data_IF_005751449326
#
_entry.id   IF_005751449326
#
_cell.length_a   1.000
_cell.length_b   1.000
_cell.length_c   1.000
_cell.angle_alpha   90.00
_cell.angle_beta   90.00
_cell.angle_gamma   90.00
#
_symmetry.space_group_name_H-M   'P 1'
#
loop_
_entity.id
_entity.type
_entity.pdbx_description
1 polymer ?
#
# COMPACT_ATOMS: atom_id res chain seq x y z
N UNK A 1 21.17 -1.07 -1.23
CA UNK A 1 20.25 -0.92 0.18
C UNK A 1 20.06 -1.34 1.31
N UNK A 2 20.07 -2.95 1.21
CA UNK A 2 20.29 -4.09 2.15
C UNK A 2 18.39 -4.41 2.34
N UNK A 3 18.21 -3.72 1.23
CA UNK A 3 16.12 -4.08 1.64
C UNK A 3 15.94 -5.15 1.02
N UNK A 4 14.49 -5.86 1.03
CA UNK A 4 14.48 -7.33 0.58
C UNK A 4 13.11 -7.22 -0.48
N UNK A 5 12.43 -6.14 -0.16
CA UNK A 5 11.15 -5.90 -1.72
C UNK A 5 11.61 -4.53 -1.93
N UNK A 6 11.30 -4.30 -3.24
CA UNK A 6 11.09 -3.04 -3.93
C UNK A 6 9.91 -2.42 -4.58
N UNK A 7 9.37 -1.45 -4.26
CA UNK A 7 8.24 -1.09 -5.38
C UNK A 7 9.07 -0.42 -6.69
N UNK A 8 8.52 -0.20 -8.05
CA UNK A 8 8.90 0.31 -8.79
C UNK A 8 7.57 1.26 -9.50
N UNK A 9 7.74 1.86 -10.43
CA UNK A 9 7.31 2.60 -11.26
C UNK A 9 7.31 1.65 -12.90
N UNK A 10 6.20 0.87 -13.67
CA UNK A 10 6.65 0.54 -14.93
C UNK A 10 6.60 1.51 -16.53
N UNK A 11 6.63 2.57 -15.99
CA UNK A 11 6.79 3.51 -16.84
C UNK A 11 7.07 5.14 -15.75
N UNK A 12 7.57 5.82 -16.33
CA UNK A 12 7.58 7.67 -15.98
C UNK A 12 6.35 7.97 -15.24
N UNK A 13 6.53 8.12 -13.77
CA UNK A 13 4.99 7.99 -12.81
C UNK A 13 3.70 9.64 -13.24
N UNK A 14 4.85 10.69 -14.37
CA UNK A 14 4.21 11.95 -14.65
C UNK A 14 3.68 11.75 -16.02
N UNK A 15 3.55 10.49 -16.95
CA UNK A 15 3.34 10.15 -18.24
C UNK A 15 3.10 9.37 -18.39
N UNK A 16 1.92 9.63 -19.55
CA UNK A 16 1.20 8.84 -20.19
C UNK A 16 1.74 7.65 -21.21
N UNK A 17 2.97 8.07 -21.56
CA UNK A 17 3.48 7.08 -23.27
C UNK A 17 4.28 6.02 -22.21
N UNK A 18 3.90 4.57 -22.70
CA UNK A 18 3.76 3.50 -22.40
C UNK A 18 5.41 3.11 -22.39
N UNK A 19 5.72 1.93 -21.72
CA UNK A 19 7.15 1.25 -21.66
C UNK A 19 7.12 0.20 -22.19
N UNK A 20 7.15 -0.20 -23.08
CA UNK A 20 7.44 -1.14 -23.83
C UNK A 20 8.41 -2.34 -23.64
N UNK A 21 8.42 -3.42 -23.30
CA UNK A 21 9.01 -4.55 -23.04
C UNK A 21 8.84 -5.41 -23.74
N UNK A 22 9.86 -6.93 -23.80
CA UNK A 22 9.86 -7.78 -24.53
C UNK A 22 9.89 -9.32 -23.41
N UNK A 23 9.39 -10.00 -23.96
CA UNK A 23 9.57 -11.27 -23.35
C UNK A 23 10.67 -11.19 -22.36
N UNK A 24 12.09 -11.12 -23.33
CA UNK A 24 13.55 -11.20 -23.12
C UNK A 24 13.45 -10.41 -21.85
N UNK A 25 13.38 -9.18 -21.58
CA UNK A 25 13.30 -8.01 -20.96
C UNK A 25 12.61 -8.63 -19.63
N UNK A 26 11.07 -9.25 -19.01
CA UNK A 26 10.53 -10.17 -18.37
C UNK A 26 11.71 -11.24 -17.56
N UNK A 27 12.27 -12.01 -18.66
CA UNK A 27 12.89 -13.38 -18.01
C UNK A 27 14.08 -12.67 -17.39
N UNK A 28 14.81 -11.47 -18.23
CA UNK A 28 16.32 -10.44 -17.20
C UNK A 28 15.60 -9.98 -16.33
N UNK A 29 14.70 -9.33 -15.94
CA UNK A 29 14.30 -8.93 -14.89
C UNK A 29 14.14 -10.00 -13.51
N UNK A 30 13.12 -11.10 -14.14
CA UNK A 30 12.71 -12.31 -13.03
C UNK A 30 14.49 -12.84 -12.42
N UNK A 31 15.36 -13.08 -13.69
CA UNK A 31 16.95 -13.80 -12.90
C UNK A 31 17.48 -12.98 -12.34
N UNK A 32 17.53 -12.01 -12.75
CA UNK A 32 17.98 -10.41 -12.22
C UNK A 32 17.56 -10.55 -10.61
N UNK A 33 16.29 -10.77 -10.37
CA UNK A 33 15.41 -10.46 -8.64
C UNK A 33 15.67 -11.73 -8.14
N UNK A 34 15.75 -13.17 -8.57
CA UNK A 34 15.94 -14.40 -8.11
C UNK A 34 17.28 -14.41 -7.57
N UNK A 35 18.47 -13.94 -8.54
CA UNK A 35 19.85 -13.97 -8.28
C UNK A 35 19.83 -12.81 -7.02
N UNK A 36 19.44 -12.14 -6.43
CA UNK A 36 19.34 -11.05 -5.79
C UNK A 36 18.86 -11.66 -4.08
N UNK A 37 18.86 -10.75 -3.05
CA UNK A 37 17.61 -10.50 -1.86
C UNK A 37 16.64 -10.29 -2.02
N UNK A 38 16.25 -9.78 -3.33
CA UNK A 38 14.92 -9.30 -3.45
C UNK A 38 13.69 -10.45 -3.38
N UNK A 39 13.04 -10.46 -2.41
CA UNK A 39 11.58 -11.49 -2.14
C UNK A 39 10.48 -11.54 -3.02
N UNK A 40 10.50 -9.86 -3.14
CA UNK A 40 9.02 -9.16 -3.86
C UNK A 40 8.98 -8.45 -4.38
N UNK A 41 8.58 -8.15 -5.72
CA UNK A 41 7.99 -6.71 -6.59
C UNK A 41 6.70 -6.37 -6.53
N UNK A 42 6.74 -4.90 -6.03
CA UNK A 42 5.46 -4.41 -5.65
C UNK A 42 5.70 -3.11 -6.68
N UNK A 43 4.50 -3.24 -7.97
CA UNK A 43 4.15 -2.05 -8.71
C UNK A 43 3.74 -1.08 -8.36
N UNK A 44 4.38 0.51 -7.97
CA UNK A 44 3.16 1.86 -8.34
C UNK A 44 2.36 2.19 -9.71
N UNK A 45 1.38 2.06 -10.20
CA UNK A 45 0.87 2.59 -11.31
C UNK A 45 0.71 4.08 -11.02
N UNK A 46 0.97 5.05 -12.01
CA UNK A 46 1.43 6.52 -12.32
C UNK A 46 0.14 6.80 -12.16
N UNK A 47 1.07 8.33 -11.45
CA UNK A 47 -0.36 9.23 -10.41
C UNK A 47 -1.09 9.54 -11.37
N UNK A 48 -1.34 9.69 -12.96
CA UNK A 48 -2.27 10.32 -13.81
C UNK A 48 -3.28 9.49 -13.82
N UNK A 49 -3.47 8.08 -13.19
CA UNK A 49 -4.77 7.46 -13.30
C UNK A 49 -5.63 8.23 -12.14
N UNK A 50 -7.24 8.19 -12.99
CA UNK A 50 -8.39 8.34 -12.26
C UNK A 50 -9.52 7.73 -12.73
N UNK A 51 -9.53 6.26 -11.69
CA UNK A 51 -10.54 5.21 -12.48
C UNK A 51 -11.85 5.82 -12.19
N UNK A 52 -11.99 6.69 -11.38
CA UNK A 52 -13.27 7.21 -11.20
C UNK A 52 -13.54 8.74 -12.28
N UNK A 53 -13.11 8.82 -13.34
CA UNK A 53 -12.84 9.84 -14.26
C UNK A 53 -14.63 9.73 -15.42
N UNK A 54 -14.86 10.92 -15.36
CA UNK A 54 -16.04 10.98 -16.68
C UNK A 54 -15.69 11.20 -17.48
N UNK A 55 -14.28 11.82 -17.60
CA UNK A 55 -13.52 12.36 -19.09
C UNK A 55 -13.42 11.24 -19.88
N UNK A 56 -14.09 10.82 -21.23
CA UNK A 56 -13.61 9.43 -21.79
C UNK A 56 -12.60 9.05 -22.52
N UNK A 57 -11.60 10.22 -22.56
CA UNK A 57 -10.02 10.49 -23.01
C UNK A 57 -9.40 9.70 -22.00
N UNK A 58 -9.35 10.22 -21.15
CA UNK A 58 -9.03 10.03 -19.48
C UNK A 58 -8.99 8.79 -19.37
N UNK A 59 -10.01 8.48 -19.24
CA UNK A 59 -10.80 6.85 -19.08
C UNK A 59 -10.64 6.03 -19.71
N UNK A 60 -10.27 6.21 -21.39
CA UNK A 60 -9.30 5.27 -21.98
C UNK A 60 -7.77 5.17 -21.57
N UNK A 61 -7.23 6.36 -21.29
CA UNK A 61 -5.65 6.51 -20.81
C UNK A 61 -5.84 5.65 -19.10
N UNK A 62 -6.18 5.75 -18.86
CA UNK A 62 -6.45 4.76 -17.27
C UNK A 62 -6.47 3.50 -17.83
N UNK A 63 -7.43 2.91 -18.17
CA UNK A 63 -7.65 1.65 -18.16
C UNK A 63 -6.35 1.32 -18.67
N UNK A 64 -6.09 1.80 -20.09
CA UNK A 64 -4.57 1.63 -21.02
C UNK A 64 -3.42 0.96 -19.97
N UNK A 65 -3.36 2.43 -19.56
CA UNK A 65 -2.16 2.70 -18.73
C UNK A 65 -2.07 1.34 -16.96
N UNK A 66 -3.44 1.01 -16.65
CA UNK A 66 -3.59 0.47 -15.58
C UNK A 66 -3.31 -1.06 -16.20
N UNK A 67 -4.09 -1.54 -17.09
CA UNK A 67 -4.04 -2.69 -17.95
C UNK A 67 -2.17 -3.19 -18.24
N UNK A 68 -1.61 -2.04 -18.88
CA UNK A 68 -0.13 -2.24 -19.17
C UNK A 68 0.62 -2.70 -17.76
N UNK A 69 0.46 -1.67 -17.01
CA UNK A 69 0.86 -1.96 -15.32
C UNK A 69 0.85 -3.84 -15.43
N UNK A 70 -0.27 -3.69 -14.93
CA UNK A 70 -1.11 -5.40 -14.95
C UNK A 70 0.38 -6.44 -15.89
N UNK A 71 -0.05 -6.29 -17.06
CA UNK A 71 0.62 -7.15 -17.66
C UNK A 71 2.26 -7.21 -17.79
N UNK A 72 2.54 -5.91 -17.12
CA UNK A 72 3.90 -6.18 -16.76
C UNK A 72 4.44 -7.00 -15.09
N UNK A 73 3.11 -6.58 -14.39
CA UNK A 73 3.10 -7.09 -13.47
C UNK A 73 3.03 -8.92 -13.64
N UNK A 74 2.11 -9.16 -14.39
CA UNK A 74 2.05 -10.78 -15.04
C UNK A 74 3.51 -11.29 -15.86
N UNK A 75 4.31 -10.56 -16.38
CA UNK A 75 5.65 -10.69 -17.18
C UNK A 75 6.65 -10.38 -15.78
N UNK A 76 7.11 -9.93 -14.93
CA UNK A 76 7.72 -9.63 -13.97
C UNK A 76 7.37 -10.65 -12.56
N UNK A 77 6.53 -11.29 -12.58
CA UNK A 77 5.67 -12.24 -11.13
C UNK A 77 6.01 -11.01 -9.68
N UNK A 78 5.22 -9.64 -10.34
CA UNK A 78 5.01 -8.68 -9.27
C UNK A 78 4.02 -8.93 -8.18
N UNK A 79 4.36 -8.60 -6.98
CA UNK A 79 3.26 -9.15 -5.77
C UNK A 79 1.71 -8.67 -6.35
N UNK A 80 1.83 -7.41 -6.82
CA UNK A 80 0.75 -6.95 -7.72
C UNK A 80 0.96 -5.02 -7.88
N UNK A 81 -0.29 -4.44 -8.23
CA UNK A 81 0.06 -3.02 -8.82
C UNK A 81 -0.72 -2.28 -7.86
N UNK A 82 -0.44 -1.45 -7.01
CA UNK A 82 -0.78 -0.48 -6.52
C UNK A 82 -1.18 0.45 -7.09
N UNK A 83 -2.20 0.86 -6.45
CA UNK A 83 -3.31 2.02 -7.02
C UNK A 83 -4.48 2.91 -6.16
N UNK A 84 -4.07 4.38 -6.49
CA UNK A 84 -5.27 5.14 -5.91
C UNK A 84 -6.30 4.92 -6.94
N UNK A 85 -7.84 4.85 -6.19
CA UNK A 85 -8.73 4.94 -7.02
C UNK A 85 -9.14 5.88 -8.15
N UNK A 86 -8.57 6.69 -7.31
CA UNK A 86 -9.15 7.92 -7.92
C UNK A 86 -9.87 9.10 -7.25
N UNK A 87 -10.53 10.00 -8.19
CA UNK A 87 -10.87 11.09 -7.57
C UNK A 87 -12.34 11.69 -8.12
N UNK A 88 -13.39 11.91 -7.63
CA UNK A 88 -14.62 12.61 -8.45
C UNK A 88 -14.69 13.62 -8.93
N UNK A 89 -14.12 14.39 -8.87
CA UNK A 89 -13.50 16.00 -9.14
C UNK A 89 -14.82 16.20 -9.65
N UNK A 90 -15.64 16.59 -9.23
CA UNK A 90 -17.31 17.23 -9.46
C UNK A 90 -18.48 16.64 -9.92
N UNK A 91 -18.15 14.77 -9.85
CA UNK A 91 -19.01 14.07 -9.77
C UNK A 91 -19.72 13.64 -8.77
N UNK A 92 -20.85 13.16 -8.72
CA UNK A 92 -21.31 12.36 -7.43
C UNK A 92 -20.71 11.43 -6.84
N UNK A 93 -20.44 10.86 -5.45
CA UNK A 93 -19.86 10.02 -5.15
C UNK A 93 -19.32 8.85 -5.68
N UNK A 94 -21.40 8.35 -5.36
CA UNK A 94 -21.57 7.12 -5.49
C UNK A 94 -21.72 6.40 -7.43
N UNK A 95 -21.70 7.75 -8.07
CA UNK A 95 -21.15 7.71 -9.91
C UNK A 95 -19.53 7.62 -9.92
N UNK A 96 -18.73 8.22 -9.06
CA UNK A 96 -17.20 8.19 -9.32
C UNK A 96 -17.10 6.39 -9.23
N UNK A 97 -17.72 5.57 -7.74
CA UNK A 97 -17.11 4.66 -7.35
C UNK A 97 -17.38 3.71 -8.20
N UNK A 98 -18.65 3.59 -9.11
CA UNK A 98 -19.34 2.99 -10.25
C UNK A 98 -18.32 2.50 -11.49
N UNK A 99 -17.68 4.26 -11.40
CA UNK A 99 -16.58 3.95 -12.90
C UNK A 99 -15.30 3.39 -12.25
N UNK A 100 -15.17 4.20 -11.46
CA UNK A 100 -14.02 3.21 -10.53
C UNK A 100 -13.90 1.87 -10.49
N UNK A 101 -14.71 0.94 -9.77
CA UNK A 101 -14.97 -0.48 -9.75
C UNK A 101 -15.03 -1.02 -11.42
N UNK A 102 -16.02 -0.35 -12.36
CA UNK A 102 -15.68 -0.59 -13.66
C UNK A 102 -14.49 -0.44 -14.47
N UNK A 103 -13.59 0.36 -14.37
CA UNK A 103 -12.70 0.79 -15.07
C UNK A 103 -11.49 -0.57 -14.52
N UNK A 104 -11.37 -0.64 -13.11
CA UNK A 104 -10.53 -1.74 -12.36
C UNK A 104 -11.14 -3.20 -12.60
N UNK A 105 -12.53 -3.79 -12.88
CA UNK A 105 -12.98 -4.74 -13.50
C UNK A 105 -12.74 -4.69 -15.03
N UNK A 106 -12.39 -4.45 -15.86
CA UNK A 106 -12.35 -3.85 -17.48
C UNK A 106 -10.36 -4.53 -17.46
N UNK A 107 -9.60 -3.59 -16.58
CA UNK A 107 -8.12 -4.14 -16.69
C UNK A 107 -8.01 -5.31 -16.09
N UNK A 108 -8.23 -5.51 -15.00
CA UNK A 108 -8.38 -6.94 -14.30
C UNK A 108 -8.92 -8.05 -15.53
N UNK A 109 -9.98 -8.25 -16.52
CA UNK A 109 -10.39 -8.99 -17.62
C UNK A 109 -9.22 -9.24 -18.58
N UNK A 110 -8.40 -8.30 -18.66
CA UNK A 110 -7.22 -8.27 -19.77
C UNK A 110 -6.06 -8.95 -19.05
N UNK A 111 -5.97 -9.62 -18.37
CA UNK A 111 -4.79 -9.87 -17.62
C UNK A 111 -4.92 -11.06 -17.06
N UNK A 112 -3.63 -11.75 -16.66
CA UNK A 112 -3.86 -13.19 -16.18
C UNK A 112 -3.76 -13.43 -14.55
N UNK A 113 -2.70 -12.98 -14.03
CA UNK A 113 -2.55 -13.30 -12.58
C UNK A 113 -2.28 -11.94 -11.32
N UNK A 114 -1.46 -10.76 -12.26
CA UNK A 114 -1.19 -10.02 -11.27
C UNK A 114 -2.41 -8.93 -10.42
N UNK A 115 -2.47 -8.98 -9.25
CA UNK A 115 -3.38 -8.35 -8.31
C UNK A 115 -3.08 -6.78 -8.69
N UNK A 116 -4.42 -6.31 -8.41
CA UNK A 116 -4.39 -4.90 -8.42
C UNK A 116 -5.19 -4.57 -6.52
N UNK A 117 -3.85 -4.00 -6.30
CA UNK A 117 -3.84 -3.43 -4.95
C UNK A 117 -4.68 -2.28 -4.75
N UNK A 118 -5.57 -2.12 -4.19
CA UNK A 118 -6.20 -0.56 -4.06
C UNK A 118 -5.61 0.21 -2.38
N UNK A 119 -5.10 1.11 -2.60
CA UNK A 119 -4.64 1.50 -1.77
C UNK A 119 -5.03 2.08 -0.50
N UNK A 120 -5.45 2.59 0.50
CA UNK A 120 -5.92 3.00 1.46
C UNK A 120 -5.23 4.77 1.59
N UNK A 121 -6.43 5.86 1.18
CA UNK A 121 -5.87 6.73 0.79
C UNK A 121 -6.16 7.83 1.80
N UNK A 122 -5.58 9.29 1.93
CA UNK A 122 -4.98 10.19 2.97
C UNK A 122 -6.74 10.84 3.38
N UNK A 123 -7.26 10.51 2.84
CA UNK A 123 -8.98 11.00 3.45
C UNK A 123 -9.36 12.24 2.87
N UNK A 124 -8.19 13.11 1.72
CA UNK A 124 -8.70 14.46 0.86
C UNK A 124 -9.67 14.18 0.44
N UNK A 125 -10.75 15.40 0.70
CA UNK A 125 -12.15 15.43 0.00
C UNK A 125 -12.09 14.92 -1.37
N UNK A 126 -12.90 14.04 -1.58
CA UNK A 126 -13.13 13.77 -3.10
C UNK A 126 -12.37 12.85 -3.73
N UNK A 127 -11.32 11.70 -2.58
CA UNK A 127 -10.74 10.84 -3.17
C UNK A 127 -11.44 9.73 -2.93
N UNK A 128 -11.62 8.77 -3.61
CA UNK A 128 -12.07 7.19 -3.50
C UNK A 128 -11.06 6.42 -2.35
N UNK A 129 -11.71 5.56 -1.85
CA UNK A 129 -10.59 4.32 -1.08
C UNK A 129 -10.06 5.45 0.64
N UNK A 130 -10.68 6.05 0.87
CA UNK A 130 -10.28 7.09 2.03
C UNK A 130 -10.89 5.72 3.54
N UNK A 131 -11.17 4.99 3.66
CA UNK A 131 -11.48 3.95 4.67
C UNK A 131 -12.07 2.63 4.20
N UNK A 132 -12.13 2.03 4.97
CA UNK A 132 -12.65 0.38 4.63
C UNK A 132 -14.00 -0.41 3.85
N UNK A 133 -15.50 0.89 4.69
CA UNK A 133 -15.79 0.31 3.41
C UNK A 133 -16.31 1.25 2.12
N UNK A 134 -15.17 2.15 1.97
CA UNK A 134 -15.07 2.97 0.62
C UNK A 134 -14.06 1.53 -0.12
N UNK A 135 -13.26 1.01 0.13
CA UNK A 135 -12.61 -0.25 -0.46
C UNK A 135 -13.10 -1.42 -0.49
N UNK A 136 -13.94 -1.79 0.58
CA UNK A 136 -14.92 -2.80 0.21
C UNK A 136 -16.15 -2.40 -0.85
N UNK A 137 -16.51 -1.69 -0.82
CA UNK A 137 -17.52 -1.15 -1.69
C UNK A 137 -16.42 -1.05 -3.50
N UNK A 138 -15.36 -0.79 -3.49
CA UNK A 138 -14.81 -0.91 -4.65
C UNK A 138 -14.81 -1.91 -4.81
N UNK A 139 -14.16 -2.72 -4.48
CA UNK A 139 -13.89 -4.50 -4.71
C UNK A 139 -15.37 -5.17 -5.25
N UNK A 140 -16.10 -5.10 -4.12
CA UNK A 140 -17.79 -5.26 -4.73
C UNK A 140 -18.17 -4.48 -6.49
N UNK A 141 -18.13 -3.75 -6.37
CA UNK A 141 -18.06 -2.60 -7.71
C UNK A 141 -17.36 -3.13 -9.08
N UNK A 142 -15.89 -4.07 -8.56
CA UNK A 142 -15.50 -4.09 -9.56
C UNK A 142 -15.79 -5.90 -9.36
N UNK A 143 -16.85 -6.63 -8.86
CA UNK A 143 -17.01 -7.99 -9.64
C UNK A 143 -16.33 -8.97 -8.43
N UNK A 144 -16.04 -8.00 -7.26
CA UNK A 144 -15.46 -9.21 -5.97
C UNK A 144 -14.20 -10.35 -6.32
N UNK A 145 -12.98 -9.89 -7.55
CA UNK A 145 -12.25 -10.41 -8.70
C UNK A 145 -11.28 -11.06 -7.12
N UNK A 146 -10.84 -12.23 -7.07
CA UNK A 146 -9.84 -12.49 -6.26
C UNK A 146 -8.41 -12.35 -6.35
N UNK A 147 -8.26 -11.44 -7.08
CA UNK A 147 -7.10 -10.12 -7.59
C UNK A 147 -7.51 -9.44 -7.01
N UNK A 148 -8.09 -8.78 -6.37
CA UNK A 148 -8.00 -7.47 -5.78
C UNK A 148 -7.68 -7.56 -4.19
N UNK A 149 -6.99 -7.08 -3.96
CA UNK A 149 -6.16 -6.65 -2.83
C UNK A 149 -6.24 -5.18 -2.24
N UNK A 150 -5.55 -5.20 -0.87
CA UNK A 150 -5.55 -3.57 -0.33
C UNK A 150 -3.75 -3.72 -0.14
N UNK A 151 -3.67 -2.04 -0.24
CA UNK A 151 -2.65 -1.75 0.08
C UNK A 151 -2.28 -0.73 1.25
N UNK A 152 -1.99 -1.11 2.58
CA UNK A 152 -1.95 -0.25 3.68
C UNK A 152 -0.73 0.87 4.05
N UNK A 153 -1.17 2.43 3.85
CA UNK A 153 -0.26 3.41 3.78
C UNK A 153 -0.25 4.07 5.19
N UNK A 154 1.04 3.71 6.00
CA UNK A 154 0.79 4.04 7.63
C UNK A 154 0.47 5.86 7.23
N UNK A 155 1.30 6.46 7.00
CA UNK A 155 0.92 7.85 6.65
C UNK A 155 -0.52 8.19 6.46
N UNK A 156 -1.23 7.54 5.23
CA UNK A 156 -2.42 7.72 4.75
C UNK A 156 -3.43 7.28 6.01
N UNK A 157 -3.32 6.06 6.63
CA UNK A 157 -4.15 5.98 7.62
C UNK A 157 -4.25 7.21 8.90
N UNK A 158 -2.87 7.30 9.24
CA UNK A 158 -3.07 8.44 10.35
C UNK A 158 -3.63 9.88 9.93
N UNK A 159 -2.93 10.32 8.65
CA UNK A 159 -3.78 11.21 8.64
C UNK A 159 -5.15 11.40 7.73
N UNK A 160 -5.70 10.25 7.46
CA UNK A 160 -7.18 10.05 7.44
C UNK A 160 -7.70 9.96 8.92
N UNK A 161 -7.28 9.60 9.65
CA UNK A 161 -7.91 9.95 10.89
C UNK A 161 -7.66 8.27 12.18
N UNK A 162 -7.00 7.45 11.44
CA UNK A 162 -6.89 5.64 11.58
C UNK A 162 -5.34 6.22 12.58
N UNK A 163 -5.89 6.09 14.35
CA UNK A 163 -4.85 6.50 15.06
C UNK A 163 -3.91 5.09 14.94
N UNK A 164 -2.51 5.28 14.67
CA UNK A 164 -1.99 3.97 14.42
C UNK A 164 -0.73 3.88 15.29
N UNK A 165 -1.21 5.00 16.59
CA UNK A 165 0.40 5.69 17.10
C UNK A 165 1.45 4.62 18.35
N UNK A 166 0.46 3.40 18.50
CA UNK A 166 0.33 2.20 19.22
C UNK A 166 0.08 0.88 18.82
N UNK A 167 0.57 -0.16 19.62
CA UNK A 167 0.16 -1.41 19.16
C UNK A 167 -0.98 -1.61 19.32
N UNK A 168 -1.96 -1.12 20.40
CA UNK A 168 -3.56 -1.83 20.72
C UNK A 168 -4.49 -1.12 19.57
N UNK A 169 -4.00 0.06 19.34
CA UNK A 169 -4.80 1.41 18.52
C UNK A 169 -4.68 0.72 17.18
N UNK A 170 -3.42 0.36 16.37
CA UNK A 170 -3.14 -0.58 15.35
C UNK A 170 -4.01 -1.55 15.13
N UNK A 171 -3.79 -2.28 16.31
CA UNK A 171 -4.68 -3.93 16.56
C UNK A 171 -6.22 -3.61 15.92
N UNK A 172 -6.86 -2.47 16.29
CA UNK A 172 -8.09 -2.47 16.28
C UNK A 172 -8.46 -1.67 15.02
N UNK A 173 -7.71 -0.89 14.06
CA UNK A 173 -7.39 -0.52 12.86
C UNK A 173 -7.24 -1.50 12.05
N UNK A 174 -6.72 -3.14 11.85
CA UNK A 174 -6.67 -3.73 11.40
C UNK A 174 -7.45 -4.81 11.29
N UNK A 175 -8.35 -4.68 12.69
CA UNK A 175 -9.58 -5.43 12.83
C UNK A 175 -11.04 -5.11 12.41
N UNK A 176 -11.00 -4.28 12.52
CA UNK A 176 -11.70 -3.24 11.26
C UNK A 176 -11.42 -3.69 9.70
N UNK A 177 -10.51 -3.77 10.01
CA UNK A 177 -9.89 -3.57 7.85
C UNK A 177 -10.04 -5.38 8.02
N UNK A 178 -10.18 -6.53 8.64
CA UNK A 178 -10.53 -7.41 8.46
C UNK A 178 -12.36 -7.63 8.71
N UNK A 179 -12.62 -7.17 9.25
CA UNK A 179 -13.70 -7.38 9.55
C UNK A 179 -14.66 -7.03 8.27
N UNK A 180 -14.51 -5.37 7.33
CA UNK A 180 -14.71 -4.95 6.26
C UNK A 180 -14.86 -5.40 4.53
N UNK A 181 -13.18 -5.71 4.90
CA UNK A 181 -12.38 -6.02 3.62
C UNK A 181 -11.62 -7.81 3.71
N UNK A 182 -11.09 -7.71 5.03
CA UNK A 182 -10.50 -9.04 4.50
C UNK A 182 -9.04 -8.95 4.68
N UNK A 183 -8.60 -9.51 5.99
CA UNK A 183 -6.77 -9.17 5.92
C UNK A 183 -5.89 -9.98 4.62
N UNK A 184 -6.24 -11.22 4.62
CA UNK A 184 -6.65 -12.32 3.33
C UNK A 184 -6.26 -11.16 2.09
N UNK A 185 -6.61 -10.21 1.79
CA UNK A 185 -6.40 -8.85 0.39
C UNK A 185 -5.21 -8.31 0.97
N UNK A 186 -4.66 -8.06 1.99
CA UNK A 186 -3.48 -7.31 1.98
C UNK A 186 -2.49 -7.86 1.68
N UNK A 187 -2.18 -7.34 0.57
CA UNK A 187 -0.63 -7.73 -0.13
C UNK A 187 0.35 -6.85 0.06
N UNK A 188 0.54 -5.75 0.55
CA UNK A 188 1.40 -4.85 0.68
C UNK A 188 0.82 -3.54 1.90
N UNK A 189 2.21 -3.31 2.34
CA UNK A 189 2.25 -2.05 3.27
C UNK A 189 3.07 -0.71 2.63
N UNK A 190 2.87 0.58 2.45
CA UNK A 190 3.44 1.47 2.43
C UNK A 190 3.90 2.05 4.30
N UNK A 191 5.59 1.98 4.11
CA UNK A 191 6.06 2.17 5.41
C UNK A 191 6.40 3.82 5.56
N UNK A 192 5.44 4.99 5.88
CA UNK A 192 6.03 6.46 5.84
C UNK A 192 5.68 6.99 7.46
N UNK A 193 6.11 8.11 7.70
CA UNK A 193 5.94 8.71 8.69
C UNK A 193 5.15 9.81 8.17
N UNK A 194 3.91 9.94 9.17
CA UNK A 194 3.36 11.34 8.79
C UNK A 194 3.82 13.18 9.04
N UNK A 195 4.22 13.73 7.72
CA UNK A 195 4.67 14.91 8.18
C UNK A 195 3.15 16.09 8.45
N UNK A 196 2.30 15.27 8.69
CA UNK A 196 0.99 15.95 8.87
C UNK A 196 0.23 15.64 10.49
N UNK A 197 -0.62 16.31 11.00
CA UNK A 197 -1.38 15.53 12.20
C UNK A 197 -2.19 14.58 11.99
N UNK A 198 -2.65 14.51 12.81
CA UNK A 198 -3.78 12.72 13.00
C UNK A 198 -4.90 13.47 12.22
N UNK A 199 -5.56 12.93 11.44
CA UNK A 199 -7.14 13.32 10.96
C UNK A 199 -6.94 14.48 9.90
N UNK A 200 -5.58 15.33 9.39
CA UNK A 200 -5.35 16.50 9.15
C UNK A 200 -5.98 16.12 7.22
N UNK A 201 -6.22 15.05 7.04
CA UNK A 201 -6.35 14.61 5.29
C UNK A 201 -5.43 14.92 4.83
N UNK A 202 -3.94 15.21 5.19
CA UNK A 202 -2.83 16.01 4.37
C UNK A 202 -2.12 14.95 3.81
N UNK A 203 -1.56 14.47 2.94
CA UNK A 203 -0.97 13.42 2.17
C UNK A 203 0.25 14.30 2.33
N UNK A 204 0.85 13.95 3.14
CA UNK A 204 2.42 14.57 3.32
C UNK A 204 3.57 13.49 4.44
N UNK A 205 4.59 12.87 3.51
CA UNK A 205 5.16 11.78 3.73
C UNK A 205 6.63 12.70 4.44
N UNK A 206 6.60 12.17 5.69
CA UNK A 206 7.85 12.14 5.90
C UNK A 206 9.22 11.21 6.15
N UNK A 207 10.17 11.53 6.95
CA UNK A 207 11.46 10.40 6.95
C UNK A 207 10.97 9.71 8.22
N UNK A 208 11.52 8.30 8.35
CA UNK A 208 11.02 7.29 8.97
C UNK A 208 11.61 7.70 10.52
N UNK A 209 10.24 8.20 11.26
CA UNK A 209 10.69 8.40 12.76
C UNK A 209 10.88 9.74 12.83
N UNK A 210 10.70 10.45 12.07
CA UNK A 210 11.00 12.09 12.15
C UNK A 210 9.77 13.22 11.59
N UNK A 211 8.44 12.49 11.33
CA UNK A 211 6.80 12.76 11.83
C UNK A 211 5.93 12.91 12.58
N UNK A 212 4.87 13.06 12.71
CA UNK A 212 4.30 12.83 13.52
C UNK A 212 3.94 11.80 14.39
N UNK A 213 3.61 10.58 13.85
CA UNK A 213 3.96 9.19 14.18
C UNK A 213 4.99 8.86 15.02
N UNK A 214 6.27 9.57 14.43
CA UNK A 214 7.31 9.10 15.09
C UNK A 214 7.66 7.75 15.36
N UNK A 215 9.32 7.12 16.05
CA UNK A 215 9.39 6.20 16.20
C UNK A 215 8.34 5.40 17.05
N UNK A 216 7.93 5.93 17.47
CA UNK A 216 7.00 4.61 18.65
C UNK A 216 5.80 4.24 18.02
N UNK A 217 4.99 4.76 16.76
CA UNK A 217 3.87 4.76 16.06
C UNK A 217 4.46 3.64 14.96
N UNK A 218 5.39 3.98 14.34
CA UNK A 218 5.97 3.41 13.35
C UNK A 218 6.88 1.62 13.70
N UNK A 219 7.52 1.80 14.89
CA UNK A 219 8.19 0.93 15.77
C UNK A 219 6.51 -0.33 15.91
N UNK A 220 5.60 0.19 16.44
CA UNK A 220 4.20 -0.43 16.07
C UNK A 220 3.97 -1.24 14.96
N UNK A 221 4.06 0.04 13.73
CA UNK A 221 3.20 -0.59 12.73
C UNK A 221 4.26 -1.77 12.15
N UNK A 222 5.80 -1.62 12.05
CA UNK A 222 6.76 -2.61 11.62
C UNK A 222 6.78 -3.87 12.01
N UNK A 223 6.28 -4.00 12.83
CA UNK A 223 6.77 -5.21 14.24
C UNK A 223 5.03 -6.00 14.10
N UNK A 224 3.99 -5.18 13.72
CA UNK A 224 3.24 -6.12 13.24
C UNK A 224 2.78 -7.51 13.09
N UNK A 225 2.37 -8.72 13.50
CA UNK A 225 2.59 -10.22 13.18
C UNK A 225 2.01 -9.96 12.25
N UNK A 226 0.78 -9.29 12.09
CA UNK A 226 -0.38 -9.26 10.41
C UNK A 226 0.52 -9.38 9.42
N UNK A 227 1.33 -8.67 9.29
CA UNK A 227 2.69 -7.84 8.14
C UNK A 227 3.57 -9.08 8.01
N UNK A 228 3.62 -9.89 8.66
CA UNK A 228 4.93 -10.72 8.93
C UNK A 228 4.98 -11.50 7.03
N UNK A 229 6.08 -11.40 6.64
CA UNK A 229 6.45 -11.95 5.44
C UNK A 229 5.44 -11.02 4.15
N UNK A 230 5.33 -10.00 4.50
CA UNK A 230 4.55 -8.95 3.44
C UNK A 230 6.08 -7.89 2.71
N UNK A 231 5.55 -7.54 1.65
CA UNK A 231 6.16 -6.61 0.70
C UNK A 231 5.87 -4.98 1.65
N UNK A 232 7.13 -4.91 2.55
CA UNK A 232 6.68 -3.43 3.06
C UNK A 232 7.44 -2.23 1.99
N UNK A 233 7.41 -0.90 1.76
CA UNK A 233 8.07 -0.37 0.70
C UNK A 233 7.67 0.99 1.37
N UNK A 234 9.29 1.78 1.11
CA UNK A 234 9.14 2.98 2.07
C UNK A 234 8.97 4.31 0.96
N UNK A 235 8.63 5.14 0.67
CA UNK A 235 7.76 6.36 -0.21
C UNK A 235 8.30 7.93 0.34
N UNK A 236 9.26 7.51 1.60
CA UNK A 236 9.80 8.64 2.21
C UNK A 236 10.67 9.66 1.31
N UNK A 237 10.63 10.96 1.77
CA UNK A 237 11.60 11.91 0.70
C UNK A 237 13.05 11.47 0.57
N UNK A 238 13.45 10.75 1.82
CA UNK A 238 15.12 10.43 1.94
C UNK A 238 15.62 11.67 1.85
N UNK A 239 17.17 11.55 2.41
CA UNK A 239 17.80 12.93 1.74
C UNK A 239 18.20 13.58 0.42
N UNK A 240 17.89 14.75 0.65
CA UNK A 240 17.60 15.44 -0.62
C UNK A 240 16.36 15.64 -1.80
N UNK A 241 15.63 14.71 -1.11
CA UNK A 241 13.70 14.34 -1.55
C UNK A 241 14.17 13.62 -2.71
N UNK A 242 15.40 12.82 -2.85
CA UNK A 242 15.44 11.51 -3.97
C UNK A 242 14.97 10.36 -3.47
N UNK A 243 14.09 10.00 -2.79
CA UNK A 243 13.34 9.32 -2.22
C UNK A 243 14.29 8.24 -1.50
N UNK A 244 14.21 7.08 -0.83
CA UNK A 244 14.75 6.17 0.61
C UNK A 244 16.02 5.98 -0.12
N UNK A 245 17.33 6.06 0.90
CA UNK A 245 18.38 5.48 0.94
C UNK A 245 18.37 4.25 1.87
N UNK A 246 19.63 3.77 2.28
CA UNK A 246 19.93 2.91 2.83
C UNK A 246 19.74 3.17 4.34
N UNK A 247 19.92 4.43 4.72
CA UNK A 247 19.78 4.99 6.27
C UNK A 247 18.39 4.76 6.51
N UNK A 248 17.45 5.63 5.92
CA UNK A 248 15.67 5.14 5.81
C UNK A 248 15.48 3.70 5.90
N UNK A 249 16.02 3.12 5.11
CA UNK A 249 15.89 1.36 5.14
C UNK A 249 16.90 0.79 6.72
N UNK A 250 17.61 1.41 6.81
CA UNK A 250 18.37 0.84 8.40
C UNK A 250 17.59 1.41 9.14
N UNK A 251 16.64 2.69 9.83
CA UNK A 251 15.91 3.52 10.47
C UNK A 251 14.69 2.31 10.21
N UNK A 252 14.34 1.97 9.62
CA UNK A 252 12.61 1.18 9.33
C UNK A 252 13.34 -0.23 10.40
N UNK A 253 14.46 -1.16 9.43
CA UNK A 253 14.96 -2.55 10.57
C UNK A 253 15.25 -2.20 11.97
N UNK A 254 15.84 -1.07 12.50
CA UNK A 254 15.76 -0.86 13.41
C UNK A 254 14.58 -0.78 14.37
N UNK A 255 13.61 -0.13 13.83
CA UNK A 255 12.39 0.23 14.23
C UNK A 255 11.46 -0.81 14.55
N UNK A 256 11.26 -2.00 13.26
CA UNK A 256 10.89 -3.50 13.81
C UNK A 256 11.83 -4.02 14.67
N UNK A 257 12.90 -4.18 14.97
CA UNK A 257 13.56 -5.02 15.63
C UNK A 257 13.25 -4.61 17.22
N UNK A 258 13.20 -2.76 17.42
CA UNK A 258 12.28 -2.09 18.69
C UNK A 258 11.15 -2.90 19.22
N UNK A 259 10.50 -2.61 17.99
CA UNK A 259 8.58 -3.12 18.36
C UNK A 259 8.76 -4.36 18.98
N UNK A 260 8.94 -5.79 17.94
CA UNK A 260 9.25 -6.97 18.25
C UNK A 260 10.01 -7.44 19.72
N UNK A 261 11.00 -6.83 20.36
CA UNK A 261 11.21 -6.86 21.57
C UNK A 261 10.35 -6.35 22.17
N UNK A 262 9.85 -4.83 22.45
CA UNK A 262 8.92 -4.32 23.16
C UNK A 262 7.53 -5.52 23.48
N UNK A 263 7.12 -6.13 22.44
CA UNK A 263 5.99 -7.45 21.95
C UNK A 263 6.64 -8.67 22.38
N UNK A 264 7.71 -8.99 22.55
CA UNK A 264 8.28 -10.58 23.28
C UNK A 264 7.82 -9.79 25.00
N UNK A 265 8.65 -8.97 25.27
CA UNK A 265 8.27 -8.43 26.66
C UNK A 265 6.99 -8.04 27.84
N UNK A 266 5.74 -7.99 26.35
CA UNK A 266 4.75 -7.81 26.61
C UNK A 266 4.12 -8.73 26.89
N UNK A 267 4.20 -9.87 25.93
CA UNK A 267 3.83 -11.48 26.39
C UNK A 267 4.38 -12.45 27.34
N UNK A 268 5.53 -12.12 27.55
CA UNK A 268 6.36 -13.06 29.20
C UNK A 268 5.51 -11.90 30.25
N UNK A 269 5.40 -10.80 29.88
CA UNK A 269 4.85 -10.23 31.27
C UNK A 269 3.34 -10.72 31.88
N UNK A 270 2.52 -10.64 30.86
CA UNK A 270 1.43 -11.05 31.09
C UNK A 270 1.41 -12.74 30.96
N UNK A 271 2.55 -13.68 30.61
CA UNK A 271 2.35 -15.08 31.04
C UNK A 271 2.95 -15.49 32.33
N UNK A 272 3.70 -14.63 32.92
CA UNK A 272 4.31 -14.67 34.36
C UNK A 272 2.98 -14.30 35.39
N UNK A 273 2.10 -13.07 34.97
CA UNK A 273 0.71 -12.78 36.07
C UNK A 273 -0.73 -13.60 35.99
N UNK A 274 0.04 -13.96 34.88
CA UNK A 274 -1.48 -15.34 34.96
C UNK A 274 -1.07 -16.67 35.37
N UNK A 275 -0.07 -16.83 35.73
CA UNK A 275 0.70 -18.20 36.42
C UNK A 275 0.90 -17.89 37.94
N UNK A 276 0.96 -16.46 38.29
CA UNK A 276 0.69 -15.96 39.67
C UNK A 276 -0.93 -15.83 39.86
N UNK A 277 -2.08 -15.67 39.39
CA UNK A 277 -3.01 -15.74 39.79
C UNK A 277 -3.38 -17.16 39.71
N UNK A 278 -3.02 -18.02 39.30
CA UNK A 278 -3.59 -19.37 39.09
C UNK A 278 -2.73 -20.34 40.79
N UNK A 279 -2.11 -19.62 41.56
CA UNK A 279 -1.86 -20.36 42.56
C UNK A 279 -2.57 -19.68 43.96
#
# INVERSE_FOLDING_TARGET
MGADSIQIFNQSPRMWRPTRYSENDFAAFREATNGSRIKAVVIHAVYLLNCATQDRSMRRKTLTSLTQALRIGDGIDAAGVVIHPGAQKGSQFAGAMRRAGKVIKEALAETDHCWVLLEQTAGHKGLLGRDFDEIARLIELAGGDGRLGLCLDSCHLFVQGFDISDEEKLAAVLDEADEKVGLERLRCVHVNDAGAPLGSCRDRHANIGDGEMGRNGLAAFLSEPRFEGMPATLEVPGPDKRGPDKREVDKAKRLRTRGLRRRGARKGGRARARSRRSQ
#
